data_IF_622085605893
#
_entry.id   IF_622085605893
#
_cell.length_a   1.000
_cell.length_b   1.000
_cell.length_c   1.000
_cell.angle_alpha   90.00
_cell.angle_beta   90.00
_cell.angle_gamma   90.00
#
_symmetry.space_group_name_H-M   'P 1'
#
loop_
_entity.id
_entity.type
_entity.pdbx_description
1 polymer ?
#
# COMPACT_ATOMS: atom_id res chain seq x y z
N UNK A 1 8.18 5.80 -0.82
CA UNK A 1 8.50 4.86 -1.91
C UNK A 1 7.88 3.50 -0.62
N UNK A 2 7.62 2.04 -1.42
CA UNK A 2 7.76 0.87 -0.54
C UNK A 2 8.76 0.86 0.28
N UNK A 3 8.43 -0.21 1.20
CA UNK A 3 9.48 -0.52 2.19
C UNK A 3 10.07 -1.33 1.49
N UNK A 4 11.33 -1.88 1.61
CA UNK A 4 12.71 -2.98 1.30
C UNK A 4 11.41 -4.65 1.26
N UNK A 5 10.99 -4.79 2.38
CA UNK A 5 10.09 -5.95 2.40
C UNK A 5 9.15 -6.41 1.42
N UNK A 6 8.29 -5.18 1.40
CA UNK A 6 7.32 -5.41 0.86
C UNK A 6 7.73 -5.39 -1.23
N UNK A 7 9.10 -4.39 -1.20
CA UNK A 7 9.11 -4.22 -2.58
C UNK A 7 9.81 -5.86 -2.62
N UNK A 8 11.01 -5.97 -1.55
CA UNK A 8 11.26 -7.91 -2.28
C UNK A 8 10.03 -8.94 -2.36
N UNK A 9 9.08 -8.60 -1.53
CA UNK A 9 7.88 -9.37 -2.28
C UNK A 9 7.05 -9.63 -3.72
N UNK A 10 7.06 -8.03 -3.56
CA UNK A 10 6.54 -7.45 -5.33
C UNK A 10 7.75 -8.28 -6.43
N UNK A 11 9.02 -7.75 -6.17
CA UNK A 11 9.61 -8.47 -7.06
C UNK A 11 9.91 -10.04 -7.16
N UNK A 12 9.38 -10.64 -6.04
CA UNK A 12 9.48 -11.96 -5.70
C UNK A 12 8.40 -12.92 -6.75
N UNK A 13 7.02 -11.69 -6.57
CA UNK A 13 5.72 -12.23 -7.34
C UNK A 13 6.01 -11.83 -8.95
N UNK A 14 6.47 -11.10 -9.03
CA UNK A 14 6.84 -10.20 -10.57
C UNK A 14 8.19 -11.39 -11.08
N UNK A 15 8.43 -12.06 -10.48
CA UNK A 15 9.50 -13.29 -11.39
C UNK A 15 8.75 -14.50 -11.31
N UNK A 16 7.65 -14.59 -11.05
CA UNK A 16 7.02 -15.89 -11.26
C UNK A 16 6.57 -16.12 -12.16
N UNK A 17 6.06 -17.32 -13.12
CA UNK A 17 4.86 -17.70 -14.37
C UNK A 17 4.07 -17.43 -14.10
N UNK A 18 3.12 -16.84 -15.22
CA UNK A 18 1.87 -16.44 -15.47
C UNK A 18 1.06 -17.37 -14.90
N UNK A 19 1.30 -18.30 -14.79
CA UNK A 19 0.71 -19.76 -14.28
C UNK A 19 0.67 -19.51 -12.67
N UNK A 20 1.39 -19.01 -12.18
CA UNK A 20 2.11 -18.99 -11.14
C UNK A 20 1.58 -17.92 -10.19
N UNK A 21 1.39 -16.68 -11.03
CA UNK A 21 1.67 -15.32 -10.41
C UNK A 21 -0.03 -15.11 -9.91
N UNK A 22 0.27 -14.45 -8.40
CA UNK A 22 -0.63 -14.46 -7.31
C UNK A 22 -0.20 -12.92 -6.64
N UNK A 23 -1.37 -12.44 -6.47
CA UNK A 23 -1.25 -11.19 -6.41
C UNK A 23 -1.73 -10.71 -4.74
N UNK A 24 -1.30 -11.61 -3.58
CA UNK A 24 -2.11 -11.23 -2.21
C UNK A 24 -2.76 -10.09 -2.04
N UNK A 25 -4.14 -10.03 -1.65
CA UNK A 25 -4.68 -8.89 -1.28
C UNK A 25 -3.89 -8.59 0.22
N UNK A 26 -3.44 -9.64 1.87
CA UNK A 26 -2.72 -9.00 2.54
C UNK A 26 -1.38 -7.38 1.69
N UNK A 27 -0.51 -8.37 0.72
CA UNK A 27 0.28 -7.08 0.27
C UNK A 27 -0.02 -6.13 -0.43
N UNK A 28 -0.90 -6.19 -1.26
CA UNK A 28 -1.47 -5.17 -1.53
C UNK A 28 -2.47 -4.31 -0.89
N UNK A 29 -2.36 -4.54 0.14
CA UNK A 29 -3.02 -3.48 1.13
C UNK A 29 -1.60 -2.85 1.78
N UNK A 30 -0.58 -3.56 2.07
CA UNK A 30 0.80 -2.70 2.80
C UNK A 30 1.23 -1.73 1.67
N UNK A 31 1.14 -2.24 -0.13
CA UNK A 31 1.54 -1.44 -1.14
C UNK A 31 0.86 -0.48 -1.01
N UNK A 32 -0.59 -0.21 -1.09
CA UNK A 32 -1.03 1.12 -1.38
C UNK A 32 -0.90 1.93 0.26
N UNK A 33 -0.54 1.28 1.05
CA UNK A 33 -0.47 2.09 2.68
C UNK A 33 1.18 2.57 2.67
N UNK A 34 2.06 1.79 1.73
CA UNK A 34 3.48 2.47 1.38
C UNK A 34 3.46 3.94 0.35
N UNK A 35 2.47 3.55 -0.39
CA UNK A 35 2.35 4.38 -1.66
C UNK A 35 2.02 5.72 -1.09
N UNK A 36 0.79 5.36 -0.42
CA UNK A 36 -0.24 6.52 0.37
C UNK A 36 1.31 7.65 1.72
N UNK A 37 1.95 6.81 2.20
CA UNK A 37 2.77 7.46 2.85
C UNK A 37 4.19 8.13 2.27
N UNK A 38 4.48 8.24 1.11
CA UNK A 38 4.83 8.21 0.32
C UNK A 38 4.64 9.34 -0.26
N UNK A 39 3.73 9.49 -0.76
CA UNK A 39 2.41 10.25 -1.66
C UNK A 39 2.43 11.62 -0.47
N UNK A 40 2.35 11.45 0.51
CA UNK A 40 2.53 12.34 1.94
C UNK A 40 4.11 12.73 2.03
N UNK A 41 4.36 12.05 2.57
CA UNK A 41 5.91 12.74 3.53
C UNK A 41 6.96 12.40 2.62
N UNK A 42 7.49 11.55 1.19
CA UNK A 42 8.29 12.26 0.49
C UNK A 42 8.41 12.94 -0.32
N UNK A 43 9.76 13.23 -0.55
CA UNK A 43 10.25 14.52 -1.57
C UNK A 43 9.97 13.97 -3.00
N UNK A 44 9.58 12.74 -3.28
CA UNK A 44 8.88 12.06 -4.63
C UNK A 44 8.28 12.65 -5.58
N UNK A 45 8.59 12.69 -6.93
CA UNK A 45 7.43 13.39 -7.92
C UNK A 45 6.13 12.65 -7.58
N UNK A 46 5.27 13.35 -7.29
CA UNK A 46 3.72 12.47 -7.65
C UNK A 46 3.37 11.54 -8.63
N UNK A 47 3.29 12.39 -9.51
CA UNK A 47 3.04 11.74 -10.80
C UNK A 47 3.75 10.63 -11.30
N UNK A 48 5.72 10.74 -10.60
CA UNK A 48 5.89 9.43 -10.69
C UNK A 48 5.48 8.51 -9.87
N UNK A 49 5.51 8.59 -8.57
CA UNK A 49 5.03 7.84 -8.03
C UNK A 49 3.57 6.77 -7.88
N UNK A 50 2.41 7.87 -8.69
CA UNK A 50 1.03 7.28 -9.42
C UNK A 50 1.78 6.25 -10.56
N UNK A 51 2.15 6.88 -11.45
CA UNK A 51 2.89 5.77 -12.50
C UNK A 51 3.43 4.66 -12.12
N UNK A 52 4.67 4.02 -11.09
CA UNK A 52 4.94 3.21 -10.56
C UNK A 52 3.74 2.59 -9.77
N UNK A 53 2.56 3.06 -9.34
CA UNK A 53 1.69 2.28 -8.84
C UNK A 53 0.84 1.20 -9.93
N UNK A 54 0.76 1.80 -11.14
CA UNK A 54 0.02 1.43 -11.70
C UNK A 54 0.37 -0.11 -12.02
N UNK A 55 1.78 -0.59 -12.66
CA UNK A 55 1.91 -1.78 -13.02
C UNK A 55 1.38 -2.85 -11.45
N UNK A 56 1.20 -2.48 -10.63
CA UNK A 56 0.80 -2.87 -9.39
C UNK A 56 -0.54 -3.67 -9.24
N UNK A 57 -1.21 -2.37 -9.95
CA UNK A 57 -2.95 -2.23 -10.08
C UNK A 57 -3.18 -2.90 -11.14
N UNK A 58 -2.36 -3.11 -12.09
CA UNK A 58 -2.27 -4.29 -12.64
C UNK A 58 -2.10 -5.53 -12.64
N UNK A 59 -1.51 -5.73 -11.94
CA UNK A 59 -0.74 -6.83 -11.22
C UNK A 59 -1.98 -7.71 -10.30
N UNK A 60 -2.69 -6.56 -9.36
CA UNK A 60 -3.47 -7.34 -8.17
C UNK A 60 -5.02 -7.20 -9.34
N UNK A 61 -5.43 -6.74 -10.40
CA UNK A 61 -6.58 -6.65 -11.33
C UNK A 61 -6.61 -8.29 -11.56
N UNK A 62 -5.06 -8.67 -12.32
CA UNK A 62 -5.31 -9.73 -12.81
C UNK A 62 -5.30 -10.82 -11.96
N UNK A 63 -4.54 -11.21 -10.77
CA UNK A 63 -4.93 -11.86 -9.40
C UNK A 63 -6.07 -11.83 -8.89
N UNK A 64 -7.01 -10.76 -8.88
CA UNK A 64 -8.64 -10.40 -8.29
C UNK A 64 -9.48 -11.31 -9.93
N UNK A 65 -8.95 -10.89 -11.16
CA UNK A 65 -9.69 -11.73 -12.22
C UNK A 65 -10.08 -13.39 -12.27
N UNK A 66 -8.50 -14.14 -11.91
CA UNK A 66 -8.46 -15.21 -11.67
C UNK A 66 -9.27 -15.55 -10.23
N UNK A 67 -9.33 -14.84 -8.76
CA UNK A 67 -10.08 -15.28 -7.82
C UNK A 67 -11.55 -15.32 -8.04
N UNK A 68 -12.23 -14.61 -8.89
CA UNK A 68 -13.46 -14.07 -9.19
C UNK A 68 -13.75 -14.93 -10.49
N UNK A 69 -13.32 -15.85 -11.31
CA UNK A 69 -13.64 -16.03 -12.15
C UNK A 69 -14.48 -17.58 -12.14
N UNK A 70 -15.69 -17.91 -13.00
CA UNK A 70 -16.63 -18.78 -12.63
C UNK A 70 -17.36 -18.69 -11.43
N UNK A 71 -17.26 -17.79 -10.49
CA UNK A 71 -18.14 -17.04 -9.48
C UNK A 71 -19.35 -16.44 -9.62
N UNK A 72 -20.19 -16.94 -8.96
CA UNK A 72 -21.72 -16.37 -8.87
C UNK A 72 -21.68 -14.81 -8.88
N UNK A 73 -22.41 -14.41 -8.82
CA UNK A 73 -22.27 -12.29 -8.42
C UNK A 73 -21.96 -12.10 -6.78
N UNK A 74 -22.50 -12.82 -6.05
CA UNK A 74 -22.93 -13.03 -4.58
C UNK A 74 -21.38 -13.16 -3.96
N UNK A 75 -20.76 -14.33 -4.59
CA UNK A 75 -19.42 -14.76 -4.12
C UNK A 75 -18.31 -13.82 -4.84
N UNK A 76 -18.30 -13.08 -6.18
CA UNK A 76 -17.67 -11.83 -6.09
C UNK A 76 -17.53 -10.71 -4.97
N UNK A 77 -18.71 -10.46 -4.69
CA UNK A 77 -18.86 -9.48 -4.14
C UNK A 77 -17.89 -9.53 -2.73
N UNK A 78 -18.38 -10.91 -1.96
CA UNK A 78 -17.52 -11.86 -1.01
C UNK A 78 -15.92 -11.88 -1.21
N UNK A 79 -15.52 -11.69 -2.01
CA UNK A 79 -13.74 -11.68 -2.83
C UNK A 79 -13.41 -9.96 -2.03
N UNK A 80 -14.42 -9.33 -3.04
CA UNK A 80 -14.42 -7.76 -2.48
C UNK A 80 -14.21 -7.34 -1.21
N UNK A 81 -14.79 -8.19 -0.52
CA UNK A 81 -15.02 -7.90 1.25
C UNK A 81 -14.12 -8.27 1.75
N UNK A 82 -13.74 -9.25 1.27
CA UNK A 82 -12.61 -10.61 1.78
C UNK A 82 -10.80 -9.33 1.48
N UNK A 83 -10.89 -8.49 0.55
CA UNK A 83 -9.83 -7.57 0.35
C UNK A 83 -10.14 -6.46 1.55
N UNK A 84 -11.33 -5.90 1.51
CA UNK A 84 -11.64 -4.85 2.36
C UNK A 84 -10.75 -5.12 3.64
N UNK A 85 -11.18 -6.31 4.22
CA UNK A 85 -11.09 -6.95 5.63
C UNK A 85 -9.49 -7.19 5.50
N UNK A 86 -8.58 -7.27 4.74
CA UNK A 86 -6.96 -7.24 4.75
C UNK A 86 -6.69 -5.70 5.37
N UNK A 87 -7.17 -4.76 4.54
CA UNK A 87 -6.75 -3.25 4.60
C UNK A 87 -6.90 -2.79 5.93
N UNK A 88 -8.33 -3.91 6.98
CA UNK A 88 -8.48 -3.43 8.46
C UNK A 88 -7.25 -4.39 9.43
N UNK A 89 -7.05 -5.31 8.66
CA UNK A 89 -6.53 -6.11 9.25
C UNK A 89 -4.75 -5.15 9.66
N UNK A 90 -4.50 -4.85 8.29
CA UNK A 90 -2.98 -3.87 8.10
C UNK A 90 -2.90 -2.72 8.75
N UNK A 91 -4.49 -1.92 9.18
CA UNK A 91 -4.58 -0.41 9.46
C UNK A 91 -3.03 -0.40 10.56
N UNK A 92 -3.05 -1.73 11.66
CA UNK A 92 -1.91 -1.04 12.78
C UNK A 92 -0.59 -0.95 12.21
N UNK A 93 0.15 -1.44 10.73
CA UNK A 93 0.95 -1.42 10.10
C UNK A 93 0.72 0.15 9.20
N UNK A 94 -0.26 0.38 8.68
CA UNK A 94 -0.28 1.57 8.34
C UNK A 94 0.19 3.09 9.12
N UNK A 95 -0.81 2.78 10.01
CA UNK A 95 -0.67 3.65 11.52
C UNK A 95 1.27 3.80 11.79
N UNK A 96 1.91 2.63 12.18
CA UNK A 96 3.19 2.74 12.35
C UNK A 96 3.84 3.63 11.01
N UNK A 97 3.74 3.27 9.74
CA UNK A 97 4.36 3.56 8.77
C UNK A 97 3.87 5.84 8.61
N UNK A 98 2.81 5.54 8.91
CA UNK A 98 2.24 7.02 8.75
C UNK A 98 3.08 7.73 10.06
N UNK A 99 2.87 7.30 11.00
CA UNK A 99 3.58 7.99 12.53
C UNK A 99 4.90 7.75 11.92
N UNK A 100 5.74 6.77 11.46
CA UNK A 100 7.39 7.33 11.50
C UNK A 100 7.86 8.06 10.66
N UNK A 101 6.83 8.44 9.26
CA UNK A 101 7.31 9.55 8.13
C UNK A 101 7.01 10.74 8.64
N UNK A 102 5.88 10.87 9.66
CA UNK A 102 5.00 12.20 10.05
C UNK A 102 6.55 13.34 10.10
N UNK A 103 6.50 14.74 9.46
CA UNK A 103 7.78 15.11 10.03
C UNK A 103 6.74 15.86 11.49
N UNK A 104 8.57 15.51 12.50
CA UNK A 104 8.35 15.93 13.34
C UNK A 104 8.12 17.78 13.06
N UNK A 105 6.83 18.46 13.23
CA UNK A 105 7.18 19.88 13.52
C UNK A 105 7.85 20.25 14.76
N UNK A 106 8.84 20.84 14.15
CA UNK A 106 9.69 22.13 14.87
C UNK A 106 8.39 22.42 16.24
N UNK A 107 9.29 22.28 17.22
CA UNK A 107 8.63 22.67 18.49
C UNK A 107 9.16 24.03 18.37
N UNK A 108 8.11 24.76 17.95
CA UNK A 108 8.07 26.26 17.78
C UNK A 108 8.38 26.86 18.86
N UNK A 109 9.58 27.92 18.75
CA UNK A 109 9.92 28.67 19.73
C UNK A 109 9.58 29.63 19.95
N UNK A 110 8.07 29.38 20.63
CA UNK A 110 7.30 30.02 20.99
C UNK A 110 7.66 30.23 23.25
N UNK A 111 8.24 29.16 23.81
CA UNK A 111 8.97 29.13 25.08
C UNK A 111 10.69 30.19 24.94
N UNK A 112 11.40 30.67 24.12
CA UNK A 112 12.10 31.22 24.20
C UNK A 112 11.45 33.54 24.35
N UNK A 113 10.76 33.33 23.89
CA UNK A 113 9.78 35.00 24.27
C UNK A 113 8.83 34.65 25.24
N UNK A 114 8.60 33.93 26.49
CA UNK A 114 8.56 34.10 27.39
C UNK A 114 9.33 34.72 28.77
N UNK A 115 10.51 34.73 28.50
CA UNK A 115 11.88 34.80 29.53
C UNK A 115 12.60 36.48 28.59
N UNK A 116 11.62 37.27 28.26
CA UNK A 116 12.09 38.66 28.13
C UNK A 116 10.91 39.66 28.02
#
# INVERSE_FOLDING_TARGET
MLTAQNLAQVESLAALPFEQFYFPSDLWARVIFDAVVAFNFSDADPVRLVSALLPLVQGRLAAFWQEVAGLAPVAREGTVAAQAVEFEENRTYFKMCWQANRPRRYRSGWEERSLL
#
